data_IF_194318269172
#
_entry.id   IF_194318269172
#
_cell.length_a   1.000
_cell.length_b   1.000
_cell.length_c   1.000
_cell.angle_alpha   90.00
_cell.angle_beta   90.00
_cell.angle_gamma   90.00
#
_symmetry.space_group_name_H-M   'P 1'
#
loop_
_entity.id
_entity.type
_entity.pdbx_description
1 polymer ?
#
# COMPACT_ATOMS: atom_id res chain seq x y z
N UNK A 1 -13.26 -17.80 -22.63
CA UNK A 1 -13.85 -17.25 -21.72
C UNK A 1 -14.86 -17.62 -20.70
N UNK A 2 -14.66 -19.02 -19.86
CA UNK A 2 -15.01 -19.70 -18.99
C UNK A 2 -14.65 -18.93 -17.36
N UNK A 3 -13.82 -18.54 -17.25
CA UNK A 3 -13.64 -17.79 -15.71
C UNK A 3 -14.79 -16.95 -15.34
N UNK A 4 -15.57 -15.99 -15.93
CA UNK A 4 -16.16 -15.03 -15.24
C UNK A 4 -17.10 -15.26 -14.35
N UNK A 5 -17.84 -16.40 -14.19
CA UNK A 5 -18.87 -16.48 -13.27
C UNK A 5 -18.60 -17.30 -12.02
N UNK A 6 -17.77 -18.48 -11.74
CA UNK A 6 -17.48 -19.05 -10.64
C UNK A 6 -16.14 -17.73 -9.85
N UNK A 7 -15.35 -16.99 -10.40
CA UNK A 7 -14.90 -16.06 -9.61
C UNK A 7 -15.78 -14.91 -8.71
N UNK A 8 -16.72 -14.75 -8.91
CA UNK A 8 -17.88 -13.84 -7.86
C UNK A 8 -18.22 -14.86 -6.54
N UNK A 9 -18.04 -15.96 -6.50
CA UNK A 9 -18.46 -16.46 -5.35
C UNK A 9 -17.63 -16.99 -4.21
N UNK A 10 -16.64 -16.82 -4.67
CA UNK A 10 -15.11 -17.67 -4.09
C UNK A 10 -14.10 -16.67 -3.70
N UNK A 11 -14.15 -15.73 -4.85
CA UNK A 11 -12.76 -14.53 -4.59
C UNK A 11 -13.36 -12.72 -4.86
N UNK A 12 -12.42 -12.00 -4.16
CA UNK A 12 -13.51 -10.97 -4.48
C UNK A 12 -13.22 -9.94 -5.76
N UNK A 13 -14.27 -9.56 -5.51
CA UNK A 13 -14.37 -9.04 -7.67
C UNK A 13 -13.35 -7.83 -7.78
N UNK A 14 -12.57 -7.62 -9.35
CA UNK A 14 -11.87 -6.89 -9.44
C UNK A 14 -11.69 -5.38 -8.74
N UNK A 15 -13.03 -5.16 -8.89
CA UNK A 15 -13.18 -3.77 -8.35
C UNK A 15 -12.69 -3.58 -6.62
N UNK A 16 -13.07 -4.69 -6.24
CA UNK A 16 -12.29 -4.86 -4.56
C UNK A 16 -10.98 -5.56 -4.66
N UNK A 17 -10.35 -6.12 -5.48
CA UNK A 17 -9.13 -6.21 -5.50
C UNK A 17 -8.20 -4.79 -6.11
N UNK A 18 -8.57 -3.86 -7.11
CA UNK A 18 -8.16 -2.70 -7.29
C UNK A 18 -8.37 -1.40 -5.91
N UNK A 19 -9.19 -1.86 -5.15
CA UNK A 19 -9.22 -0.67 -3.92
C UNK A 19 -8.31 -1.45 -3.18
N UNK A 20 -8.68 -2.62 -2.75
CA UNK A 20 -7.34 -3.12 -1.73
C UNK A 20 -6.05 -2.95 -2.06
N UNK A 21 -5.52 -3.08 -3.38
CA UNK A 21 -4.43 -2.60 -3.61
C UNK A 21 -3.80 -1.06 -3.82
N UNK A 22 -4.88 -0.48 -4.27
CA UNK A 22 -4.75 1.12 -4.14
C UNK A 22 -4.13 1.91 -2.43
N UNK A 23 -5.22 1.14 -1.43
CA UNK A 23 -5.19 1.58 -0.28
C UNK A 23 -4.42 0.87 0.72
N UNK A 24 -3.32 0.21 0.00
CA UNK A 24 -2.22 -0.31 0.53
C UNK A 24 -2.74 -1.46 1.56
N UNK A 25 -4.41 -2.14 1.39
CA UNK A 25 -4.64 -2.80 2.41
C UNK A 25 -4.19 -4.43 2.45
N UNK A 26 -3.23 -4.82 1.86
CA UNK A 26 -2.81 -6.11 1.52
C UNK A 26 -2.22 -6.70 3.09
N UNK A 27 -1.70 -5.28 3.84
CA UNK A 27 -0.98 -6.04 5.18
C UNK A 27 -2.13 -6.09 5.87
N UNK A 28 -3.37 -5.65 6.16
CA UNK A 28 -4.29 -5.56 7.30
C UNK A 28 -4.98 -6.42 6.72
N UNK A 29 -5.25 -7.29 5.60
CA UNK A 29 -6.39 -8.24 5.35
C UNK A 29 -6.02 -9.41 6.32
N UNK A 30 -7.16 -10.11 6.85
CA UNK A 30 -7.34 -11.17 7.56
C UNK A 30 -6.74 -12.45 6.36
N UNK A 31 -6.10 -13.86 7.07
CA UNK A 31 -4.88 -15.09 6.30
C UNK A 31 -6.32 -15.26 5.29
N UNK A 32 -7.38 -15.45 5.22
CA UNK A 32 -8.57 -15.98 4.61
C UNK A 32 -8.90 -14.49 3.48
N UNK A 33 -8.77 -13.24 3.98
CA UNK A 33 -8.95 -12.47 2.40
C UNK A 33 -7.61 -12.12 1.82
N UNK A 34 -6.16 -12.01 2.39
CA UNK A 34 -4.76 -12.56 2.10
C UNK A 34 -5.18 -13.86 0.89
N UNK A 35 -5.14 -14.81 1.13
CA UNK A 35 -5.97 -15.98 0.25
C UNK A 35 -6.71 -16.38 -0.89
N UNK A 36 -7.93 -15.28 -0.66
CA UNK A 36 -8.84 -14.93 -1.07
C UNK A 36 -8.27 -13.99 -2.88
N UNK A 37 -7.34 -12.61 -2.17
CA UNK A 37 -6.80 -12.08 -3.01
C UNK A 37 -5.73 -12.69 -3.80
N UNK A 38 -4.93 -13.23 -3.36
CA UNK A 38 -3.86 -14.00 -3.89
C UNK A 38 -4.43 -15.11 -4.88
N UNK A 39 -5.35 -15.91 -4.16
CA UNK A 39 -6.50 -16.79 -5.86
C UNK A 39 -6.62 -15.93 -6.88
N UNK A 40 -7.69 -14.30 -6.32
CA UNK A 40 -7.80 -13.78 -7.68
C UNK A 40 -6.90 -13.47 -8.62
N UNK A 41 -6.05 -12.72 -8.51
CA UNK A 41 -4.57 -12.28 -9.06
C UNK A 41 -3.70 -13.38 -9.59
N UNK A 42 -4.05 -14.94 -9.30
CA UNK A 42 -3.66 -16.12 -10.04
C UNK A 42 -4.67 -16.39 -10.77
N UNK A 43 -5.79 -16.23 -10.82
CA UNK A 43 -6.90 -16.48 -12.34
C UNK A 43 -7.32 -15.62 -12.82
N UNK A 44 -6.81 -13.91 -12.78
CA UNK A 44 -7.22 -13.33 -13.18
C UNK A 44 -6.35 -12.19 -13.59
N UNK A 45 -5.65 -12.29 -14.96
CA UNK A 45 -4.14 -12.01 -15.64
C UNK A 45 -4.68 -10.31 -15.78
N UNK A 46 -5.29 -9.86 -15.91
CA UNK A 46 -5.99 -8.33 -15.88
C UNK A 46 -5.25 -7.47 -14.53
N UNK A 47 -6.10 -8.16 -13.29
CA UNK A 47 -5.43 -7.96 -12.04
C UNK A 47 -4.17 -7.78 -11.68
N UNK A 48 -3.90 -9.27 -11.86
CA UNK A 48 -2.07 -9.52 -11.84
C UNK A 48 -1.49 -8.40 -12.58
N UNK A 49 -1.54 -8.10 -14.09
CA UNK A 49 -0.98 -7.11 -14.19
C UNK A 49 -0.95 -5.53 -13.70
N UNK A 50 -2.19 -5.44 -13.46
CA UNK A 50 -2.93 -4.09 -12.76
C UNK A 50 -1.60 -3.45 -11.47
N UNK A 51 -1.79 -4.65 -10.05
CA UNK A 51 -1.13 -5.04 -9.17
C UNK A 51 0.44 -4.77 -9.61
N UNK A 52 0.79 -5.54 -10.31
CA UNK A 52 2.23 -5.12 -10.87
C UNK A 52 2.20 -3.83 -11.53
N UNK A 53 1.85 -3.46 -12.01
CA UNK A 53 2.25 -2.01 -12.55
C UNK A 53 1.87 -0.90 -11.47
N UNK A 54 0.99 -0.97 -10.30
CA UNK A 54 0.52 0.11 -9.74
C UNK A 54 1.59 -0.08 -8.36
N UNK A 55 2.63 -1.38 -7.88
CA UNK A 55 3.64 -1.01 -7.23
C UNK A 55 4.72 -0.53 -7.73
N UNK A 56 4.95 -0.58 -9.40
CA UNK A 56 5.70 0.03 -9.95
C UNK A 56 5.74 1.66 -10.22
N UNK A 57 4.26 1.89 -10.49
CA UNK A 57 4.27 3.47 -9.86
C UNK A 57 4.43 4.01 -8.52
N UNK A 58 4.06 3.50 -7.61
CA UNK A 58 4.19 3.46 -6.19
C UNK A 58 5.87 3.63 -5.99
N UNK A 59 6.34 2.92 -6.18
CA UNK A 59 7.96 2.87 -6.06
C UNK A 59 8.51 3.82 -6.99
N UNK A 60 8.57 3.86 -8.18
CA UNK A 60 8.75 5.82 -8.69
C UNK A 60 8.23 6.85 -8.10
N UNK A 61 7.00 7.01 -7.83
CA UNK A 61 6.73 8.10 -6.70
C UNK A 61 7.42 8.26 -5.87
N UNK A 62 7.67 7.07 -4.95
CA UNK A 62 8.40 6.92 -3.65
C UNK A 62 10.09 7.74 -3.87
N UNK A 63 10.70 6.72 -4.70
CA UNK A 63 12.14 7.14 -4.94
C UNK A 63 12.11 9.04 -6.03
N UNK A 64 11.19 9.14 -6.55
CA UNK A 64 10.76 10.92 -6.90
C UNK A 64 10.86 11.70 -5.74
N UNK A 65 9.38 11.02 -4.52
CA UNK A 65 9.67 12.10 -3.67
C UNK A 65 10.09 11.77 -2.00
N UNK A 66 11.49 10.79 -1.71
CA UNK A 66 12.14 10.96 -1.01
C UNK A 66 11.69 10.51 0.10
N UNK A 67 10.39 9.50 -0.14
CA UNK A 67 9.93 8.70 1.09
C UNK A 67 10.66 7.35 0.88
N UNK A 68 12.48 7.52 1.65
CA UNK A 68 12.92 6.38 1.74
C UNK A 68 12.33 5.66 3.63
N UNK A 69 11.37 4.84 3.07
CA UNK A 69 10.80 4.19 4.82
C UNK A 69 11.63 3.78 5.63
N UNK A 70 13.34 3.56 5.22
CA UNK A 70 14.19 3.16 5.76
C UNK A 70 15.62 4.13 6.40
N UNK A 71 14.75 5.36 6.10
CA UNK A 71 15.74 6.66 7.01
C UNK A 71 14.82 7.01 7.97
N UNK A 72 15.68 6.70 9.39
CA UNK A 72 15.05 7.74 10.32
C UNK A 72 14.60 8.86 10.14
N UNK A 73 13.21 9.18 10.26
CA UNK A 73 12.95 10.73 9.77
C UNK A 73 13.06 11.32 11.67
N UNK A 74 14.41 11.45 11.81
CA UNK A 74 14.58 12.26 13.27
C UNK A 74 14.57 13.45 12.35
N UNK A 75 14.03 14.03 13.35
CA UNK A 75 14.24 15.75 13.51
C UNK A 75 15.28 16.08 13.40
N UNK A 76 15.84 17.01 12.99
CA UNK A 76 17.35 17.55 13.08
C UNK A 76 17.67 17.98 14.79
N UNK A 77 18.34 17.41 15.34
CA UNK A 77 18.73 17.92 16.02
C UNK A 77 18.57 19.44 16.22
N UNK A 78 19.17 19.84 15.36
CA UNK A 78 18.69 21.26 16.18
C UNK A 78 17.79 22.07 15.96
N UNK A 79 16.79 20.65 15.08
CA UNK A 79 15.06 21.84 14.91
C UNK A 79 14.77 21.04 15.95
N UNK A 80 14.74 20.05 16.50
CA UNK A 80 14.21 19.60 17.70
C UNK A 80 14.23 20.45 18.78
N UNK A 81 16.03 20.88 19.40
CA UNK A 81 17.02 22.06 20.39
C UNK A 81 15.59 23.05 20.25
N UNK A 82 15.57 23.75 19.16
CA UNK A 82 14.75 24.71 18.53
C UNK A 82 13.76 25.05 19.17
N UNK A 83 12.86 24.05 18.98
CA UNK A 83 11.45 23.75 19.28
C UNK A 83 11.45 23.84 21.00
N UNK A 84 12.13 22.54 21.39
CA UNK A 84 11.98 22.82 23.50
C UNK A 84 12.48 24.23 23.66
N UNK A 85 13.70 25.15 23.40
CA UNK A 85 13.70 26.18 23.43
C UNK A 85 12.22 27.40 23.64
N UNK A 86 12.15 27.23 22.37
CA UNK A 86 10.74 27.93 22.19
C UNK A 86 9.13 27.77 23.44
N UNK A 87 9.26 26.57 23.30
CA UNK A 87 8.35 25.93 24.33
C UNK A 87 8.62 26.37 26.29
N UNK A 88 10.31 26.73 26.13
CA UNK A 88 10.71 26.84 27.61
C UNK A 88 10.62 28.30 27.78
N UNK A 89 10.31 28.83 26.51
CA UNK A 89 10.10 31.14 26.85
C UNK A 89 8.75 31.08 26.94
N UNK A 90 7.88 30.25 26.44
CA UNK A 90 6.51 30.56 26.39
C UNK A 90 5.98 30.52 28.45
N UNK A 91 6.84 29.59 29.07
CA UNK A 91 6.81 29.61 30.88
C UNK A 91 7.01 30.46 30.92
#
# INVERSE_FOLDING_TARGET
MIFRRVLSALTFSCKRITEITEKEQVNTLSSIDKFRYELHLFMCKLCRSYVKQSQIIEKALGNMFGTSDNDSKRLDDSARKNILEQLKKEN
#
